data_IF_574069928722
#
_entry.id   IF_574069928722
#
_cell.length_a   1.000
_cell.length_b   1.000
_cell.length_c   1.000
_cell.angle_alpha   90.00
_cell.angle_beta   90.00
_cell.angle_gamma   90.00
#
_symmetry.space_group_name_H-M   'P 1'
#
loop_
_entity.id
_entity.type
_entity.pdbx_description
1 polymer ?
#
# COMPACT_ATOMS: atom_id res chain seq x y z
N UNK A 1 -11.26 -5.34 0.53
CA UNK A 1 -10.19 -5.63 0.94
C UNK A 1 -9.99 -3.85 1.61
N UNK A 2 -9.20 -4.30 2.91
CA UNK A 2 -8.20 -3.19 3.33
C UNK A 2 -6.93 -3.13 2.85
N UNK A 3 -6.60 -2.88 1.51
CA UNK A 3 -4.88 -3.19 1.21
C UNK A 3 -4.79 -1.80 0.17
N UNK A 4 -3.39 -1.36 0.30
CA UNK A 4 -2.70 -0.90 -0.54
C UNK A 4 -1.48 -0.99 -1.22
N UNK A 5 -1.34 -0.58 -2.61
CA UNK A 5 0.00 -0.80 -3.12
C UNK A 5 1.18 0.12 -3.22
N UNK A 6 2.08 0.03 -2.04
CA UNK A 6 3.34 0.74 -1.62
C UNK A 6 4.25 0.24 -2.85
N UNK A 7 4.77 1.21 -3.58
CA UNK A 7 5.44 1.31 -5.15
C UNK A 7 6.71 2.08 -4.90
N UNK A 8 8.00 1.79 -5.34
CA UNK A 8 9.33 2.74 -5.10
C UNK A 8 9.86 2.85 -3.61
N UNK A 9 9.54 1.70 -2.93
CA UNK A 9 10.45 1.38 -1.69
C UNK A 9 11.82 1.04 -1.80
N UNK A 10 12.54 1.70 -1.00
CA UNK A 10 13.98 1.82 -1.35
C UNK A 10 14.67 0.12 -0.99
N UNK A 11 15.24 -0.61 -1.84
CA UNK A 11 15.87 -2.06 -1.42
C UNK A 11 16.41 -1.84 -0.35
N UNK A 12 16.80 -1.41 0.32
CA UNK A 12 17.55 -0.97 1.35
C UNK A 12 16.43 -1.02 2.78
N UNK A 13 15.18 -1.06 2.36
CA UNK A 13 14.37 -0.50 3.61
C UNK A 13 13.84 -1.80 3.79
N UNK A 14 14.12 -2.60 5.00
CA UNK A 14 13.11 -4.29 5.10
C UNK A 14 12.02 -4.01 5.84
N UNK A 15 10.84 -5.06 5.13
CA UNK A 15 9.50 -5.65 5.31
C UNK A 15 9.13 -4.87 6.57
N UNK A 16 9.52 -4.99 7.54
CA UNK A 16 9.62 -4.83 9.00
C UNK A 16 9.33 -3.23 9.06
N UNK A 17 10.54 -2.33 8.50
CA UNK A 17 10.53 -0.88 8.50
C UNK A 17 9.45 -0.62 8.06
N UNK A 18 8.87 -1.12 6.77
CA UNK A 18 7.87 -0.61 5.84
C UNK A 18 6.53 -0.62 6.91
N UNK A 19 6.63 -2.23 7.32
CA UNK A 19 5.64 -2.19 8.29
C UNK A 19 5.49 -1.52 9.34
N UNK A 20 6.18 -1.20 10.03
CA UNK A 20 6.48 0.35 11.12
C UNK A 20 6.33 1.77 10.79
N UNK A 21 6.45 1.83 9.57
CA UNK A 21 5.85 3.26 8.74
C UNK A 21 4.51 3.41 8.27
N UNK A 22 3.52 2.40 7.88
CA UNK A 22 2.21 2.40 7.79
C UNK A 22 1.54 2.26 9.14
N UNK A 23 1.96 1.67 10.18
CA UNK A 23 1.03 1.41 11.29
C UNK A 23 1.13 2.85 12.19
N UNK A 24 2.87 3.34 11.91
CA UNK A 24 2.41 4.46 12.64
C UNK A 24 1.75 5.85 11.73
N UNK A 25 1.65 5.99 10.72
CA UNK A 25 1.04 6.74 9.83
C UNK A 25 -0.12 6.75 9.51
N UNK A 26 -0.99 5.42 9.07
CA UNK A 26 -1.80 5.09 8.62
C UNK A 26 -3.12 4.23 9.78
N UNK A 27 -2.81 3.04 10.16
CA UNK A 27 -3.24 2.86 11.13
C UNK A 27 -2.52 0.82 11.46
N UNK A 28 -2.74 -0.03 12.11
CA UNK A 28 -2.72 -1.29 12.82
C UNK A 28 -2.63 -2.21 10.94
N UNK A 29 -1.72 -2.79 10.39
CA UNK A 29 -1.02 -3.66 9.60
C UNK A 29 -1.20 -4.81 10.01
N UNK A 30 -2.34 -5.29 9.29
CA UNK A 30 -2.63 -7.01 9.39
C UNK A 30 -1.70 -7.92 8.85
N UNK A 31 -1.00 -7.55 7.52
CA UNK A 31 -0.30 -7.96 6.56
C UNK A 31 0.73 -7.32 5.77
N UNK A 32 1.87 -7.71 5.31
CA UNK A 32 2.90 -7.19 5.02
C UNK A 32 3.26 -8.28 3.27
N UNK A 33 3.00 -8.21 1.81
CA UNK A 33 2.68 -9.02 1.21
C UNK A 33 4.19 -8.55 0.01
N UNK A 34 5.27 -8.85 0.05
CA UNK A 34 6.04 -8.27 -1.45
C UNK A 34 5.67 -8.96 -2.45
N UNK A 35 5.65 -7.58 -3.52
CA UNK A 35 5.05 -8.09 -4.93
C UNK A 35 6.48 -7.85 -5.63
N UNK A 36 6.54 -7.06 -6.19
CA UNK A 36 8.40 -7.06 -6.98
C UNK A 36 9.68 -6.57 -6.23
N UNK A 37 10.40 -6.93 -7.02
CA UNK A 37 11.76 -5.95 -6.80
C UNK A 37 12.32 -5.86 -7.82
N UNK A 38 12.45 -4.70 -8.45
CA UNK A 38 13.91 -3.87 -9.44
C UNK A 38 15.18 -4.25 -8.58
N UNK A 39 15.49 -4.40 -7.63
CA UNK A 39 16.99 -4.43 -7.35
C UNK A 39 17.32 -2.94 -6.63
N UNK A 40 17.07 -1.65 -7.07
CA UNK A 40 16.63 -0.48 -6.71
C UNK A 40 15.99 -0.14 -5.65
N UNK A 41 14.46 -0.57 -5.93
CA UNK A 41 13.39 -0.25 -5.38
C UNK A 41 12.02 -1.83 -5.75
N UNK A 42 11.33 -1.73 -4.53
CA UNK A 42 10.35 -3.15 -4.20
C UNK A 42 9.01 -2.27 -4.31
N UNK A 43 7.94 -3.22 -4.30
CA UNK A 43 6.99 -2.75 -4.26
C UNK A 43 5.91 -4.31 -3.10
N UNK A 44 5.63 -3.61 -2.15
CA UNK A 44 5.02 -4.11 -0.87
C UNK A 44 3.18 -4.27 -1.21
N UNK A 45 2.33 -5.36 -1.07
CA UNK A 45 0.80 -4.99 -0.43
C UNK A 45 0.54 -5.03 0.68
N UNK A 46 0.12 -3.60 1.43
CA UNK A 46 0.29 -3.43 2.67
C UNK A 46 -1.32 -3.62 3.12
N UNK A 47 -1.66 -4.99 3.73
CA UNK A 47 -3.01 -4.82 4.25
C UNK A 47 -3.08 -4.73 5.99
N UNK A 48 -4.31 -3.66 5.57
CA UNK A 48 -5.17 -3.07 7.05
C UNK A 48 -6.15 -3.74 7.60
N UNK A 49 -5.84 -3.83 9.00
CA UNK A 49 -6.91 -4.19 9.93
C UNK A 49 -8.37 -3.23 9.53
N UNK A 50 -8.00 -2.24 9.53
CA UNK A 50 -9.38 -1.35 9.05
C UNK A 50 -9.50 -0.76 8.32
N UNK A 51 -10.37 -0.56 7.14
CA UNK A 51 -10.35 -0.36 5.82
C UNK A 51 -10.13 1.24 6.08
N UNK A 52 -10.05 2.26 7.08
CA UNK A 52 -10.29 3.59 7.33
C UNK A 52 -8.36 3.97 6.84
N UNK A 53 -7.89 3.09 7.34
CA UNK A 53 -6.35 3.31 7.26
C UNK A 53 -5.78 2.78 5.78
N UNK A 54 -6.71 2.68 4.74
CA UNK A 54 -6.43 2.48 3.76
C UNK A 54 -6.71 4.03 2.84
N UNK A 55 -7.76 4.53 3.93
CA UNK A 55 -7.58 6.27 2.93
C UNK A 55 -6.06 6.80 4.05
N UNK A 56 -5.93 6.76 4.90
CA UNK A 56 -4.96 7.53 5.53
C UNK A 56 -3.72 6.94 4.72
N UNK A 57 -3.31 5.79 4.20
CA UNK A 57 -2.21 5.28 4.18
C UNK A 57 -2.01 5.60 2.53
N UNK A 58 -3.07 6.00 1.26
CA UNK A 58 -3.00 6.79 0.11
C UNK A 58 -2.85 8.22 0.37
N UNK A 59 -3.15 8.98 1.48
CA UNK A 59 -2.62 10.36 1.86
C UNK A 59 -0.60 10.39 1.99
N UNK A 60 -0.08 8.87 2.47
CA UNK A 60 1.15 8.98 2.36
C UNK A 60 1.75 8.74 1.10
N UNK A 61 1.07 8.74 -0.03
CA UNK A 61 1.77 8.79 -1.28
C UNK A 61 3.08 9.93 -1.40
N UNK A 62 4.14 10.01 -1.75
CA UNK A 62 4.84 11.38 -1.79
C UNK A 62 5.36 11.15 -0.47
N UNK A 63 5.39 10.64 0.41
CA UNK A 63 5.99 10.55 1.93
C UNK A 63 7.27 9.99 1.87
N UNK A 64 8.19 10.13 2.55
CA UNK A 64 9.85 9.78 1.98
C UNK A 64 9.87 8.86 3.02
N UNK A 65 10.45 8.01 2.63
CA UNK A 65 11.19 6.59 3.16
C UNK A 65 12.64 6.59 2.85
N UNK A 66 13.63 6.68 4.24
CA UNK A 66 15.43 6.69 3.91
C UNK A 66 15.44 7.67 2.81
N UNK A 67 14.89 8.95 2.61
CA UNK A 67 15.10 9.97 2.01
C UNK A 67 14.84 9.63 0.37
N UNK A 68 13.73 8.41 0.03
CA UNK A 68 13.04 8.47 -1.48
C UNK A 68 11.45 8.40 -1.32
N UNK A 69 10.93 9.06 -2.20
CA UNK A 69 9.72 9.35 -1.72
C UNK A 69 9.09 8.21 -2.44
N UNK A 70 7.81 7.48 -1.68
CA UNK A 70 7.16 6.32 -1.90
C UNK A 70 6.14 6.70 -2.55
N UNK A 71 5.50 5.76 -3.11
CA UNK A 71 3.75 5.42 -3.82
C UNK A 71 2.88 4.81 -3.56
N UNK A 72 1.91 5.58 -2.40
CA UNK A 72 1.19 4.48 -2.32
C UNK A 72 -0.28 4.72 -3.25
N UNK A 73 -0.88 3.51 -3.94
CA UNK A 73 -1.75 3.26 -4.86
C UNK A 73 -2.90 2.46 -4.47
N UNK A 74 -4.47 2.65 -4.78
CA UNK A 74 -5.49 1.72 -4.01
C UNK A 74 -5.35 0.64 -4.95
N UNK A 75 -5.14 -0.81 -4.11
CA UNK A 75 -5.64 -1.62 -4.97
C UNK A 75 -7.25 -2.02 -5.30
N UNK A 76 -7.31 -2.17 -6.34
CA UNK A 76 -8.87 -1.85 -6.94
C UNK A 76 -9.16 -3.24 -5.87
N UNK A 77 -10.38 -2.81 -5.54
CA UNK A 77 -10.91 -4.05 -4.93
C UNK A 77 -11.82 -4.55 -6.35
N UNK A 78 -11.62 -5.58 -6.68
CA UNK A 78 -12.53 -6.64 -7.15
C UNK A 78 -13.92 -6.41 -6.11
N UNK A 79 -15.05 -5.26 -6.00
CA UNK A 79 -15.91 -5.23 -5.71
C UNK A 79 -16.85 -6.04 -6.91
N UNK A 80 -17.26 -7.16 -5.64
CA UNK A 80 -18.51 -8.11 -6.09
C UNK A 80 -19.29 -6.79 -6.06
N UNK A 81 -19.81 -6.54 -6.76
CA UNK A 81 -20.97 -5.86 -7.64
C UNK A 81 -20.78 -4.86 -8.19
N UNK A 82 -20.33 -4.46 -9.28
CA UNK A 82 -20.47 -3.87 -10.57
C UNK A 82 -19.25 -3.62 -11.87
N UNK A 83 -19.26 -4.85 -12.64
CA UNK A 83 -19.11 -4.60 -13.91
C UNK A 83 -20.24 -4.33 -14.52
N UNK A 84 -20.21 -2.67 -14.82
CA UNK A 84 -21.65 -2.67 -15.91
C UNK A 84 -22.55 -3.56 -16.59
N UNK A 85 -23.61 -3.71 -16.18
CA UNK A 85 -24.56 -3.04 -17.92
C UNK A 85 -24.95 -2.08 -17.37
N UNK A 86 -24.69 -1.30 -18.49
CA UNK A 86 -25.08 0.19 -18.78
C UNK A 86 -26.87 -0.18 -19.47
N UNK A 87 -27.31 0.59 -18.94
CA UNK A 87 -28.83 0.94 -19.21
C UNK A 87 -28.86 1.52 -21.04
N UNK A 88 -29.38 0.70 -21.76
CA UNK A 88 -30.03 0.82 -22.87
C UNK A 88 -30.90 -0.50 -23.38
#
# INVERSE_FOLDING_TARGET
MSSVLASNIPSKTTPAQVKEFFQSQAGEVSDLIPLADNGKVQKFEVLFKDPKSVSAALDLSDAYIDGVAIRVDEVPELTDGQVGKAPQ
#
